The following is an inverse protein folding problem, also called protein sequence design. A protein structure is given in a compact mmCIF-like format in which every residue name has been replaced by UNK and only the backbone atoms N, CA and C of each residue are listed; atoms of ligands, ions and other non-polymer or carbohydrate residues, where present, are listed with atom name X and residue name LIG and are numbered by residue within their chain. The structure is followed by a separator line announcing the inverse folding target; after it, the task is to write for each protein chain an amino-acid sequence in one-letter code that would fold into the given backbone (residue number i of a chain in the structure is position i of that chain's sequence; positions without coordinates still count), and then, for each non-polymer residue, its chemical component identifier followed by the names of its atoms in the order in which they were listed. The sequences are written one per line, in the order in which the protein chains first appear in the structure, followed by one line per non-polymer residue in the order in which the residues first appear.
data_IF_974750105416
#
_entry.id   IF_974750105416
#
_cell.length_a   1.000
_cell.length_b   1.000
_cell.length_c   1.000
_cell.angle_alpha   90.00
_cell.angle_beta   90.00
_cell.angle_gamma   90.00
#
_symmetry.space_group_name_H-M   'P 1'
#
loop_
_entity.id
_entity.type
_entity.pdbx_description
1 polymer ?
#
# COMPACT_ATOMS: atom_id res chain seq x y z
N UNK A 1 -26.81 -7.71 -13.68
CA UNK A 1 -25.91 -6.92 -14.13
C UNK A 1 -24.76 -7.52 -13.13
N UNK A 2 -23.93 -8.82 -13.95
CA UNK A 2 -23.25 -9.74 -12.96
C UNK A 2 -22.03 -8.39 -12.31
N UNK A 3 -22.43 -8.84 -11.01
CA UNK A 3 -21.31 -8.18 -10.09
C UNK A 3 -19.81 -8.73 -10.16
N UNK A 4 -19.15 -8.74 -11.26
CA UNK A 4 -17.68 -9.12 -11.37
C UNK A 4 -16.96 -8.59 -9.96
N UNK A 5 -16.55 -9.16 -8.99
CA UNK A 5 -15.97 -8.26 -8.48
C UNK A 5 -14.29 -8.46 -8.82
N UNK A 6 -13.94 -7.62 -9.40
CA UNK A 6 -12.83 -7.13 -9.87
C UNK A 6 -12.19 -7.63 -9.18
N UNK A 7 -10.78 -8.40 -9.34
CA UNK A 7 -10.23 -8.99 -8.03
C UNK A 7 -9.02 -7.35 -8.04
N UNK A 8 -9.36 -6.34 -7.42
CA UNK A 8 -8.25 -5.23 -7.87
C UNK A 8 -7.32 -6.02 -7.19
N UNK A 9 -5.63 -5.33 -7.60
CA UNK A 9 -4.57 -5.23 -7.06
C UNK A 9 -4.30 -4.26 -6.42
N UNK A 10 -3.90 -3.73 -5.63
CA UNK A 10 -3.40 -1.82 -5.83
C UNK A 10 -1.82 -2.10 -5.29
N UNK A 11 -1.40 -0.83 -5.61
CA UNK A 11 0.52 -0.44 -5.35
C UNK A 11 -0.04 0.52 -4.40
N UNK A 12 1.05 0.22 -2.95
CA UNK A 12 0.28 0.92 -1.63
C UNK A 12 2.20 2.28 -1.75
N UNK A 13 1.44 3.46 -1.78
CA UNK A 13 2.12 5.00 -1.52
C UNK A 13 3.08 4.68 -0.07
N UNK A 14 3.90 4.42 0.22
CA UNK A 14 5.35 4.99 1.26
C UNK A 14 4.05 5.70 2.66
N UNK A 15 3.62 7.11 2.30
CA UNK A 15 2.90 7.75 3.00
C UNK A 15 1.71 7.12 3.69
N UNK A 16 1.02 5.65 2.83
CA UNK A 16 0.11 5.00 3.62
C UNK A 16 -0.02 4.09 4.65
N UNK A 17 1.58 3.42 4.42
CA UNK A 17 2.51 2.39 5.18
C UNK A 17 2.78 2.99 5.67
N UNK A 18 3.29 4.66 6.43
CA UNK A 18 3.41 5.19 7.65
C UNK A 18 2.42 5.49 8.40
N UNK A 19 1.52 5.80 7.80
CA UNK A 19 0.09 6.17 8.47
C UNK A 19 -0.42 4.76 9.17
N UNK A 20 -0.40 4.10 8.85
CA UNK A 20 -0.92 2.37 9.15
C UNK A 20 -0.02 2.13 10.11
N UNK A 21 1.37 2.55 10.54
CA UNK A 21 2.64 2.27 11.37
C UNK A 21 1.61 3.17 12.75
N UNK A 22 1.54 4.39 12.40
CA UNK A 22 1.01 5.63 13.39
C UNK A 22 -0.38 5.26 14.45
N UNK A 23 -1.43 4.54 12.98
CA UNK A 23 -2.83 4.46 13.82
C UNK A 23 -2.37 2.82 14.20
N UNK A 24 -1.74 2.09 13.78
CA UNK A 24 -1.61 0.36 14.63
C UNK A 24 -0.04 0.08 14.73
N UNK A 25 0.62 0.36 15.78
CA UNK A 25 1.92 0.19 16.39
C UNK A 25 1.88 -1.13 16.34
N UNK A 26 2.91 -1.82 16.11
CA UNK A 26 3.00 -3.14 16.09
C UNK A 26 3.21 -3.73 17.54
N UNK A 27 2.99 -3.46 18.42
CA UNK A 27 3.18 -3.41 19.84
C UNK A 27 1.34 -3.65 20.68
N UNK A 28 0.62 -3.47 19.57
CA UNK A 28 -0.65 -3.57 20.04
C UNK A 28 -1.63 -3.94 19.26
N UNK A 29 -1.26 -4.25 17.77
CA UNK A 29 -1.74 -4.21 16.43
C UNK A 29 -1.01 -5.35 15.72
N UNK A 30 -0.24 -6.31 16.22
CA UNK A 30 0.35 -8.10 15.58
C UNK A 30 -0.95 -8.61 14.15
N UNK A 31 -2.19 -8.99 14.62
CA UNK A 31 -3.05 -9.40 14.09
C UNK A 31 -3.33 -8.58 12.37
N UNK A 32 -3.27 -7.20 12.94
CA UNK A 32 -3.41 -5.97 11.57
C UNK A 32 -2.17 -6.10 10.74
N UNK A 33 -0.98 -6.26 11.42
CA UNK A 33 0.37 -6.57 10.30
C UNK A 33 0.17 -7.88 9.76
N UNK A 34 -0.18 -9.13 10.51
CA UNK A 34 0.13 -10.24 10.08
C UNK A 34 -1.17 -10.52 8.99
N UNK A 35 -2.01 -9.74 9.21
CA UNK A 35 -2.92 -9.81 8.43
C UNK A 35 -2.92 -9.19 6.26
N UNK A 36 -2.50 -7.86 6.90
CA UNK A 36 -1.61 -7.16 6.10
C UNK A 36 -0.54 -8.26 4.88
N UNK A 37 0.18 -8.43 5.89
CA UNK A 37 1.03 -9.58 4.84
C UNK A 37 0.58 -11.00 4.82
N UNK A 38 -0.73 -11.25 5.12
CA UNK A 38 -0.94 -12.50 4.24
C UNK A 38 -1.76 -11.67 2.80
N UNK A 39 -2.02 -10.46 3.06
CA UNK A 39 -2.79 -9.89 1.59
C UNK A 39 -1.85 -9.42 0.42
N UNK A 40 -0.59 -9.05 1.26
CA UNK A 40 0.75 -9.32 0.37
C UNK A 40 0.95 -10.39 -0.75
N UNK A 41 0.80 -11.64 0.50
CA UNK A 41 1.36 -13.23 -0.06
C UNK A 41 0.38 -13.41 -0.95
N UNK A 42 -0.71 -13.12 -0.96
CA UNK A 42 -2.08 -13.38 -1.75
C UNK A 42 -1.82 -12.65 -3.28
N UNK A 43 -0.85 -11.49 -3.62
CA UNK A 43 -0.96 -10.53 -4.07
C UNK A 43 -2.00 -9.17 -4.22
N UNK A 44 -2.68 -9.46 -2.99
CA UNK A 44 -3.70 -8.47 -2.81
C UNK A 44 -3.50 -6.61 -2.88
N UNK A 45 -1.96 -6.94 -2.50
CA UNK A 45 -1.26 -5.54 -3.03
C UNK A 45 0.04 -5.65 -3.28
N UNK A 46 0.44 -4.67 -3.99
CA UNK A 46 1.95 -4.40 -4.42
C UNK A 46 2.70 -3.77 -3.47
N UNK A 47 4.30 -4.33 -2.75
CA UNK A 47 4.91 -3.53 -2.17
C UNK A 47 6.03 -3.93 -2.72
N UNK A 48 6.73 -1.91 -3.72
CA UNK A 48 7.89 -1.94 -4.61
C UNK A 48 8.81 -1.73 -3.49
N UNK A 49 9.65 -1.79 -4.16
CA UNK A 49 11.38 -1.76 -3.16
C UNK A 49 11.73 -0.12 -3.29
N UNK A 50 11.33 0.81 -4.04
CA UNK A 50 11.26 2.26 -3.77
C UNK A 50 10.53 3.05 -2.42
N UNK A 51 9.36 1.86 -2.58
CA UNK A 51 8.72 2.07 -0.90
C UNK A 51 8.97 2.01 0.32
N UNK A 52 9.92 0.52 0.03
CA UNK A 52 10.56 0.15 1.19
C UNK A 52 11.78 1.01 1.55
N UNK A 53 12.53 1.54 0.54
CA UNK A 53 13.60 2.23 0.71
C UNK A 53 12.93 3.92 1.12
N UNK A 54 11.78 4.20 0.78
CA UNK A 54 11.43 5.92 1.54
C UNK A 54 11.58 5.31 3.14
N UNK A 55 11.20 4.51 3.68
CA UNK A 55 10.90 4.18 5.19
C UNK A 55 12.58 4.77 5.78
N UNK A 56 12.50 5.90 6.12
CA UNK A 56 13.96 6.18 7.05
C UNK A 56 13.57 6.36 8.65
N UNK A 57 12.27 6.91 8.79
CA UNK A 57 12.09 7.12 10.19
C UNK A 57 11.32 6.12 11.33
N UNK A 58 11.12 5.05 10.86
CA UNK A 58 10.65 3.80 11.95
C UNK A 58 10.75 2.83 11.74
N UNK A 59 11.72 2.90 12.79
CA UNK A 59 12.37 1.07 12.93
C UNK A 59 11.52 -0.39 12.91
N UNK A 60 10.21 0.27 13.34
CA UNK A 60 9.23 -1.18 13.68
C UNK A 60 8.95 -1.63 12.32
N UNK A 61 8.53 -0.39 11.45
CA UNK A 61 8.24 -0.41 9.89
C UNK A 61 9.20 -1.00 8.72
N UNK A 62 10.33 -0.34 9.80
CA UNK A 62 11.39 -1.08 8.40
C UNK A 62 12.16 -2.06 9.20
N UNK A 63 11.69 -3.07 9.99
CA UNK A 63 11.99 -4.14 10.59
C UNK A 63 11.27 -5.38 10.01
N UNK A 64 9.80 -4.71 10.01
CA UNK A 64 9.00 -5.35 9.11
C UNK A 64 9.37 -5.55 7.60
N UNK A 65 9.61 -4.52 6.93
CA UNK A 65 9.79 -4.27 5.91
C UNK A 65 11.11 -4.86 4.91
N UNK A 66 12.20 -4.65 5.83
CA UNK A 66 12.99 -5.94 5.70
C UNK A 66 12.90 -7.16 5.89
N UNK A 67 11.61 -7.82 6.49
CA UNK A 67 11.21 -9.15 6.87
C UNK A 67 10.61 -9.90 5.33
N UNK A 68 9.85 -8.31 4.78
CA UNK A 68 9.00 -9.03 3.14
C UNK A 68 9.98 -9.09 2.70
N UNK A 69 11.33 -8.29 2.11
CA UNK A 69 12.14 -8.18 1.48
C UNK A 69 12.78 -9.38 1.56
N UNK A 70 13.49 -10.48 2.47
CA UNK A 70 13.46 -11.80 2.90
C UNK A 70 13.20 -12.79 2.36
N UNK A 71 11.64 -12.44 2.31
CA UNK A 71 10.95 -13.57 2.39
C UNK A 71 10.08 -13.09 0.62
N UNK A 72 10.81 -12.43 -0.21
CA UNK A 72 10.79 -12.37 -1.74
C UNK A 72 9.31 -11.71 -2.05
N UNK A 73 8.73 -11.06 -1.12
CA UNK A 73 7.42 -10.16 -1.11
C UNK A 73 7.61 -8.78 -1.72
N UNK A 74 8.99 -8.64 -2.31
CA UNK A 74 9.26 -7.09 -2.67
C UNK A 74 9.43 -6.98 -4.25
N UNK A 75 8.37 -6.37 -4.84
CA UNK A 75 8.95 -6.31 -5.80
C UNK A 75 10.01 -4.98 -6.51
N UNK A 76 10.88 -5.56 -7.21
CA UNK A 76 12.14 -4.80 -7.73
C UNK A 76 11.44 -3.93 -9.19
N UNK A 77 12.45 -2.98 -9.15
CA UNK A 77 11.90 -1.80 -10.47
C UNK A 77 12.39 -2.25 -11.51
N UNK A 78 11.89 -2.44 -12.51
CA UNK A 78 12.64 -3.05 -13.98
C UNK A 78 12.91 -2.17 -15.15
N UNK A 79 13.70 -2.47 -16.15
CA UNK A 79 13.77 -1.38 -17.11
C UNK A 79 12.26 -0.53 -17.71
N UNK A 80 11.35 -1.83 -17.61
CA UNK A 80 10.39 -1.47 -18.24
C UNK A 80 9.36 -0.05 -17.18
N UNK A 81 9.38 -0.14 -16.14
CA UNK A 81 8.98 0.68 -15.34
C UNK A 81 9.94 2.21 -15.12
N UNK A 82 11.53 1.92 -14.92
CA UNK A 82 12.11 2.86 -15.38
C UNK A 82 11.99 3.60 -16.65
N UNK A 83 12.10 3.41 -17.60
CA UNK A 83 11.44 4.11 -19.06
C UNK A 83 10.51 4.95 -18.57
N UNK A 84 9.24 4.09 -18.54
CA UNK A 84 8.23 4.61 -18.30
C UNK A 84 7.87 5.94 -17.28
N UNK A 85 8.50 5.78 -16.09
CA UNK A 85 8.82 6.92 -14.94
C UNK A 85 9.32 7.80 -15.36
N UNK A 86 10.10 7.68 -16.36
CA UNK A 86 10.98 8.72 -17.06
C UNK A 86 10.12 9.48 -18.18
N UNK A 87 9.08 9.05 -18.75
CA UNK A 87 8.58 9.68 -19.90
C UNK A 87 7.16 9.99 -18.89
N UNK A 88 6.60 9.69 -17.93
CA UNK A 88 6.11 10.27 -17.60
C UNK A 88 6.33 11.66 -16.56
N UNK A 89 7.41 11.73 -16.10
CA UNK A 89 8.03 13.00 -15.32
C UNK A 89 8.53 13.81 -16.58
N UNK A 90 8.67 13.28 -17.90
CA UNK A 90 8.62 14.71 -19.26
C UNK A 90 7.21 15.14 -19.09
N UNK A 91 6.00 14.22 -19.09
CA UNK A 91 5.08 14.87 -19.60
C UNK A 91 4.39 15.25 -18.28
N UNK A 92 4.47 15.05 -17.22
CA UNK A 92 4.27 15.93 -15.96
C UNK A 92 5.11 16.03 -15.07
N UNK A 93 6.00 17.18 -15.12
CA UNK A 93 6.98 17.05 -14.12
C UNK A 93 6.80 16.71 -12.64
N UNK A 94 7.08 16.06 -11.88
CA UNK A 94 6.77 15.46 -10.68
C UNK A 94 8.06 15.49 -10.03
N UNK A 95 9.23 15.45 -10.20
CA UNK A 95 10.52 15.21 -10.10
C UNK A 95 11.33 16.69 -9.24
N UNK A 96 11.14 16.91 -8.60
CA UNK A 96 12.56 17.92 -8.16
C UNK A 96 13.83 18.32 -8.85
N UNK A 97 13.88 18.89 -9.48
CA UNK A 97 15.84 18.79 -10.49
C UNK A 97 16.80 19.19 -9.26
N UNK A 98 16.61 19.71 -8.32
CA UNK A 98 18.03 19.65 -7.36
C UNK A 98 18.11 18.47 -6.34
N UNK A 99 16.88 18.08 -5.94
CA UNK A 99 16.93 17.37 -4.58
C UNK A 99 16.35 15.98 -5.09
N UNK A 100 16.06 15.92 -6.45
CA UNK A 100 15.77 14.30 -7.11
C UNK A 100 14.36 13.67 -6.03
N UNK A 101 13.41 14.68 -5.03
CA UNK A 101 12.61 14.07 -4.61
C UNK A 101 11.38 13.94 -5.43
N UNK A 102 10.62 12.88 -5.10
CA UNK A 102 9.51 12.76 -5.96
C UNK A 102 9.94 11.64 -6.83
N UNK A 103 11.49 10.71 -6.98
CA UNK A 103 10.78 9.88 -7.85
C UNK A 103 10.51 8.70 -7.58
N UNK A 104 9.95 8.25 -6.75
CA UNK A 104 9.78 7.08 -6.11
C UNK A 104 8.59 6.94 -6.55
N UNK A 105 7.77 8.43 -6.72
CA UNK A 105 5.90 8.27 -6.96
C UNK A 105 5.75 8.37 -8.54
N UNK A 106 6.99 8.69 -9.44
CA UNK A 106 7.04 8.38 -11.02
C UNK A 106 7.21 6.34 -11.12
N UNK A 107 7.92 6.19 -10.42
CA UNK A 107 7.77 4.40 -9.94
C UNK A 107 6.37 3.81 -9.53
N UNK A 108 6.25 4.24 -8.82
CA UNK A 108 4.58 3.74 -8.28
C UNK A 108 3.67 4.03 -9.44
N UNK A 109 3.59 5.12 -10.15
CA UNK A 109 2.30 5.73 -11.14
C UNK A 109 3.10 4.52 -12.37
N UNK A 110 4.39 4.36 -12.82
CA UNK A 110 4.44 3.25 -13.93
C UNK A 110 4.44 2.60 -13.60
N UNK A 111 4.86 1.84 -12.73
CA UNK A 111 4.33 -0.01 -12.26
C UNK A 111 2.68 -0.16 -11.99
N UNK A 112 2.16 0.69 -11.52
CA UNK A 112 0.33 0.43 -11.84
C UNK A 112 -0.34 0.81 -12.79
N UNK A 113 0.13 1.25 -13.56
CA UNK A 113 0.10 1.60 -14.88
C UNK A 113 0.08 0.49 -16.01
N UNK A 114 1.59 -0.30 -15.93
CA UNK A 114 1.71 -1.09 -16.66
C UNK A 114 1.00 -2.08 -16.64
N UNK A 115 0.79 -2.65 -15.35
CA UNK A 115 0.21 -3.60 -14.95
C UNK A 115 -1.35 -3.03 -14.74
N UNK A 116 -1.87 -1.99 -15.09
CA UNK A 116 -2.98 -1.85 -15.35
C UNK A 116 -3.61 -2.21 -13.17
N UNK A 117 -3.11 -1.54 -12.24
CA UNK A 117 -3.50 -1.96 -10.73
C UNK A 117 -4.23 -0.56 -10.54
N UNK A 118 -4.50 0.07 -9.56
CA UNK A 118 -4.73 0.82 -8.42
C UNK A 118 -3.72 1.43 -7.57
N UNK A 119 -3.88 2.29 -7.16
CA UNK A 119 -3.22 2.93 -6.30
C UNK A 119 -3.47 3.67 -5.17
N UNK A 120 -3.33 2.97 -3.80
CA UNK A 120 -3.18 3.95 -2.53
C UNK A 120 -2.46 5.21 -2.26
N UNK A 121 -2.25 6.37 -2.03
CA UNK A 121 -1.98 7.57 -1.89
C UNK A 121 -2.50 7.93 -0.80
N UNK A 122 -1.98 8.79 0.13
CA UNK A 122 -2.73 9.85 0.98
C UNK A 122 -2.35 10.97 0.50
N UNK A 123 -1.62 11.33 -0.63
CA UNK A 123 -1.72 12.95 -0.95
C UNK A 123 -2.97 13.63 -1.04
N UNK A 124 -2.65 14.49 -1.58
CA UNK A 124 -3.35 15.74 -2.61
C UNK A 124 -2.77 16.11 -3.81
N UNK A 125 -3.48 16.60 -4.39
CA UNK A 125 -3.50 17.26 -5.43
C UNK A 125 -2.25 18.31 -5.22
N UNK A 126 -1.30 19.20 -6.27
CA UNK A 126 -1.06 20.11 -6.24
C UNK A 126 -1.81 21.51 -5.68
N UNK A 127 -1.06 22.31 -5.31
CA UNK A 127 -2.10 23.63 -4.97
C UNK A 127 -2.14 24.89 -5.43
N UNK A 128 -1.03 24.87 -6.89
CA UNK A 128 -1.43 25.79 -7.73
C UNK A 128 -0.65 25.20 -9.32
N UNK A 129 -0.97 25.99 -9.50
CA UNK A 129 -0.43 25.61 -11.59
C UNK A 129 1.05 26.21 -11.05
N UNK A 130 1.64 25.58 -11.94
CA UNK A 130 3.29 25.70 -11.62
C UNK A 130 4.01 24.68 -9.97
N UNK A 131 3.13 24.29 -10.08
CA UNK A 131 3.79 23.00 -8.32
C UNK A 131 3.95 21.69 -9.47
N UNK A 132 5.25 21.04 -8.45
CA UNK A 132 4.91 19.33 -9.42
C UNK A 132 3.67 18.80 -8.90
N UNK A 133 4.12 18.21 -10.40
CA UNK A 133 2.53 17.41 -10.00
C UNK A 133 2.67 16.11 -9.07
N UNK A 134 1.65 15.41 -8.14
CA UNK A 134 1.73 14.54 -7.28
C UNK A 134 0.59 13.47 -8.08
N UNK A 135 1.08 12.08 -7.24
CA UNK A 135 0.10 10.76 -7.77
C UNK A 135 -0.86 11.46 -8.03
N UNK A 136 -1.98 11.74 -7.33
CA UNK A 136 -2.95 12.08 -7.85
C UNK A 136 -3.50 12.83 -9.13
N UNK A 137 -2.67 13.66 -9.43
CA UNK A 137 -2.91 14.97 -10.36
C UNK A 137 -2.93 13.55 -11.61
N UNK A 138 -1.33 12.89 -11.54
CA UNK A 138 -1.28 12.02 -12.68
C UNK A 138 -1.96 10.73 -13.12
N UNK A 139 -2.43 10.72 -11.82
CA UNK A 139 -3.45 9.38 -11.93
C UNK A 139 -4.59 9.95 -12.59
N UNK A 140 -5.35 10.89 -12.48
CA UNK A 140 -6.14 11.37 -13.28
C UNK A 140 -5.94 11.86 -14.64
N UNK A 141 -5.00 12.55 -14.79
CA UNK A 141 -4.52 12.15 -16.38
C UNK A 141 -4.43 10.46 -17.12
N UNK A 142 -3.94 9.97 -16.86
CA UNK A 142 -3.93 8.50 -17.17
C UNK A 142 -4.44 7.82 -16.68
N UNK A 143 -5.98 8.10 -16.47
CA UNK A 143 -7.02 7.23 -15.56
C UNK A 143 -6.72 6.00 -14.88
N UNK A 144 -6.19 5.99 -13.90
CA UNK A 144 -5.66 5.18 -13.03
C UNK A 144 -6.30 5.27 -11.75
N UNK A 145 -6.88 4.27 -11.21
CA UNK A 145 -8.06 4.50 -10.39
C UNK A 145 -6.60 4.83 -9.06
N UNK A 146 -6.80 6.01 -8.30
CA UNK A 146 -5.68 6.47 -7.09
C UNK A 146 -7.48 6.70 -6.12
N UNK A 147 -6.84 5.92 -4.52
CA UNK A 147 -7.66 5.81 -4.06
C UNK A 147 -6.75 6.73 -2.59
N UNK A 148 -7.91 7.70 -2.08
CA UNK A 148 -6.78 8.31 -0.60
C UNK A 148 -7.59 7.92 0.53
N UNK A 149 -9.20 7.88 0.34
CA UNK A 149 -9.43 6.94 1.65
C UNK A 149 -9.16 6.00 2.49
N UNK A 150 -8.60 6.22 4.56
CA UNK A 150 -7.79 4.92 4.22
C UNK A 150 -8.95 3.97 4.91
N UNK A 151 -10.29 4.63 5.16
CA UNK A 151 -11.64 3.54 5.12
C UNK A 151 -12.39 2.73 4.28
N UNK A 152 -11.70 2.97 3.13
CA UNK A 152 -12.02 2.41 1.45
C UNK A 152 -10.50 1.84 1.70
N UNK A 153 -9.64 1.81 2.12
CA UNK A 153 -8.67 1.27 2.03
C UNK A 153 -8.90 -0.23 2.69
N UNK A 154 -8.85 -0.34 4.19
CA UNK A 154 -9.42 -0.45 5.02
C UNK A 154 -10.36 -2.14 4.39
N UNK A 155 -11.77 -1.48 3.83
CA UNK A 155 -12.66 -2.00 3.47
C UNK A 155 -12.08 -2.73 2.37
N UNK A 156 -11.42 -2.20 1.28
CA UNK A 156 -11.15 -3.20 -0.19
C UNK A 156 -9.70 -4.20 0.04
N UNK A 157 -9.57 -3.99 1.38
CA UNK A 157 -8.81 -4.98 2.51
C UNK A 157 -9.14 -6.12 3.03
N UNK A 158 -10.52 -5.74 2.98
CA UNK A 158 -11.39 -6.94 3.52
C UNK A 158 -11.17 -6.73 5.38
N UNK A 159 -10.30 -5.35 5.80
CA UNK A 159 -10.31 -5.27 7.29
C UNK A 159 -12.01 -4.71 7.54
N UNK A 160 -12.78 -5.96 8.65
CA UNK A 160 -13.79 -6.11 9.34
C UNK A 160 -13.81 -5.45 10.29
N UNK A 161 -15.13 -5.09 11.01
CA UNK A 161 -14.86 -5.38 12.37
C UNK A 161 -15.06 -6.22 12.96
N UNK A 162 -14.26 -7.06 13.99
CA UNK A 162 -14.66 -8.50 14.43
C UNK A 162 -15.97 -8.03 15.21
N UNK A 163 -17.47 -8.71 14.67
CA UNK A 163 -18.49 -8.24 16.03
C UNK A 163 -18.67 -9.52 16.97
N UNK A 164 -18.20 -9.15 18.22
CA UNK A 164 -17.74 -9.50 19.20
C UNK A 164 -19.07 -10.56 19.85
N UNK A 165 -19.77 -10.48 18.69
CA UNK A 165 -21.22 -11.56 19.37
C UNK A 165 -20.65 -12.56 18.96
N UNK A 166 -19.77 -12.79 17.98
CA UNK A 166 -19.56 -14.50 17.35
C UNK A 166 -18.41 -15.01 17.86
N UNK A 167 -18.09 -14.39 19.06
CA UNK A 167 -16.83 -15.47 20.20
C UNK A 167 -17.60 -16.68 20.48
N UNK A 168 -18.17 -17.47 19.81
CA UNK A 168 -18.74 -18.67 20.35
C UNK A 168 -17.47 -19.92 21.14
N UNK A 169 -17.19 -19.06 22.41
CA UNK A 169 -16.37 -19.74 23.47
C UNK A 169 -16.55 -21.07 23.41
N UNK A 170 -15.76 -21.86 22.56
CA UNK A 170 -16.20 -23.50 22.49
C UNK A 170 -14.45 -23.65 24.14
N UNK A 171 -15.24 -23.41 25.29
CA UNK A 171 -14.85 -23.76 26.54
C UNK A 171 -15.14 -24.85 27.25
N UNK A 172 -15.69 -25.84 26.56
CA UNK A 172 -16.39 -26.75 27.38
C UNK A 172 -15.50 -28.26 27.06
N UNK A 173 -14.31 -28.47 27.05
CA UNK A 173 -13.71 -29.45 27.55
C UNK A 173 -12.63 -29.61 28.63
N UNK A 174 -12.75 -29.79 29.78
CA UNK A 174 -11.74 -30.39 30.38
C UNK A 174 -12.59 -29.78 32.02
N UNK A 175 -14.05 -30.26 32.38
CA UNK A 175 -14.51 -30.38 33.67
C UNK A 175 -15.14 -31.86 33.65
N UNK A 176 -14.65 -32.91 33.44
CA UNK A 176 -14.96 -33.93 34.39
C UNK A 176 -14.29 -35.15 34.14
N UNK A 177 -12.61 -34.71 35.52
CA UNK A 177 -12.06 -35.82 36.21
C UNK A 177 -12.19 -35.03 37.24
N UNK A 178 -12.84 -35.34 38.56
CA UNK A 178 -12.99 -35.16 39.88
C UNK A 178 -14.54 -35.70 40.35
N UNK A 179 -14.81 -37.23 40.24
CA UNK A 179 -15.27 -37.85 41.38
C UNK A 179 -15.50 -38.71 41.02
#
# INVERSE_FOLDING_TARGET
MSNEATNKIYVIDTNVLIELWKWHPFKFSLDFWTKLENLLEQGKWVLLDVVVNEVKYAPELQAWLKNQKKKKLVMEIDDNVRNRATEINEQYQMIDGVSGNSEGDTYIIAYAEINKLSIFSRESNRRADGDLFKIPDVCQKLNIKCIKNMVKFMEEMGFENINCANINLTTTETARLLK
#
